data_IF_724734782915
#
_entry.id   IF_724734782915
#
_cell.length_a   1.000
_cell.length_b   1.000
_cell.length_c   1.000
_cell.angle_alpha   90.00
_cell.angle_beta   90.00
_cell.angle_gamma   90.00
#
_symmetry.space_group_name_H-M   'P 1'
#
loop_
_entity.id
_entity.type
_entity.pdbx_description
1 polymer ?
#
# COMPACT_ATOMS: atom_id res chain seq x y z
N UNK A 1 -10.38 0.42 -13.41
CA UNK A 1 -9.47 0.99 -12.54
C UNK A 1 -8.57 -0.06 -12.15
N UNK A 2 -7.02 0.64 -12.12
CA UNK A 2 -5.84 -0.47 -11.58
C UNK A 2 -6.31 -1.00 -10.54
N UNK A 3 -6.44 -1.84 -9.89
CA UNK A 3 -6.02 -1.83 -8.55
C UNK A 3 -4.63 -1.76 -8.41
N UNK A 4 -3.60 -1.12 -8.37
CA UNK A 4 -2.06 -1.29 -8.24
C UNK A 4 -2.05 -2.05 -7.14
N UNK A 5 -1.77 -3.55 -6.90
CA UNK A 5 -1.27 -4.40 -5.91
C UNK A 5 -0.09 -3.18 -5.17
N UNK A 6 -0.37 -3.48 -4.03
CA UNK A 6 0.31 -2.61 -3.20
C UNK A 6 1.86 -3.34 -3.73
N UNK A 7 2.79 -3.17 -4.29
CA UNK A 7 4.18 -3.83 -4.38
C UNK A 7 4.71 -3.31 -2.49
N UNK A 8 5.01 -4.42 -1.74
CA UNK A 8 4.74 -4.18 -0.20
C UNK A 8 6.38 -4.81 -0.34
N UNK A 9 7.11 -3.38 0.29
CA UNK A 9 8.53 -3.01 0.45
C UNK A 9 8.58 -3.25 1.81
N UNK A 10 8.92 -4.43 2.47
CA UNK A 10 9.30 -4.80 3.81
C UNK A 10 10.50 -4.23 4.29
N UNK A 11 10.98 -3.26 4.89
CA UNK A 11 12.26 -2.56 5.06
C UNK A 11 12.91 -3.40 5.95
N UNK A 12 14.52 -3.11 5.92
CA UNK A 12 15.07 -4.33 6.28
C UNK A 12 15.35 -4.16 8.06
N UNK A 13 15.13 -2.90 7.93
CA UNK A 13 15.23 -3.06 10.06
C UNK A 13 13.34 -4.01 10.49
N UNK A 14 12.66 -4.13 9.77
CA UNK A 14 11.51 -5.00 9.88
C UNK A 14 11.68 -6.45 9.68
N UNK A 15 12.44 -6.87 8.68
CA UNK A 15 13.07 -8.05 8.32
C UNK A 15 13.67 -8.35 9.55
N UNK A 16 14.65 -7.37 10.10
CA UNK A 16 15.44 -8.22 11.55
C UNK A 16 14.88 -8.01 12.31
N UNK A 17 13.46 -7.44 12.66
CA UNK A 17 12.69 -7.69 13.90
C UNK A 17 12.06 -9.33 13.63
N UNK A 18 11.59 -9.16 12.13
CA UNK A 18 11.07 -10.68 12.32
C UNK A 18 12.01 -11.75 12.02
N UNK A 19 13.04 -11.43 12.28
CA UNK A 19 13.99 -13.03 12.30
C UNK A 19 14.24 -12.87 13.39
N UNK A 20 13.94 -11.81 14.41
CA UNK A 20 14.42 -12.15 15.80
C UNK A 20 13.78 -12.66 16.55
N UNK A 21 11.98 -12.27 15.95
CA UNK A 21 10.72 -13.00 16.55
C UNK A 21 11.02 -14.67 16.29
N UNK A 22 11.05 -15.40 14.96
CA UNK A 22 11.16 -16.67 14.68
C UNK A 22 12.34 -17.43 15.38
N UNK A 23 13.52 -16.66 15.57
CA UNK A 23 14.39 -17.28 16.23
C UNK A 23 14.50 -17.55 17.97
N UNK A 24 13.33 -16.58 18.67
CA UNK A 24 13.15 -16.70 19.86
C UNK A 24 11.76 -17.94 20.11
N UNK A 25 11.02 -17.64 18.75
CA UNK A 25 9.91 -18.95 19.08
C UNK A 25 10.65 -19.97 18.72
N UNK A 26 11.87 -20.17 17.83
CA UNK A 26 12.21 -21.36 17.36
C UNK A 26 12.65 -21.76 18.79
N UNK A 27 13.88 -21.42 19.90
CA UNK A 27 14.89 -21.20 20.61
C UNK A 27 13.63 -21.93 21.65
N UNK A 28 12.59 -20.23 22.11
CA UNK A 28 11.77 -21.05 23.43
C UNK A 28 11.49 -22.28 23.75
N UNK A 29 10.35 -22.73 22.06
CA UNK A 29 10.20 -23.91 22.09
C UNK A 29 10.56 -25.28 22.11
N UNK A 30 11.82 -25.15 21.44
CA UNK A 30 12.93 -26.26 20.80
C UNK A 30 12.59 -26.84 19.88
N UNK A 31 11.81 -26.22 18.91
CA UNK A 31 11.22 -26.76 17.37
C UNK A 31 12.34 -26.14 16.53
N UNK A 32 13.09 -27.11 15.05
CA UNK A 32 13.46 -27.09 14.07
C UNK A 32 13.31 -26.10 13.44
N UNK A 33 12.03 -25.38 13.10
CA UNK A 33 12.01 -24.38 12.38
C UNK A 33 10.56 -23.58 13.38
N UNK A 34 10.56 -22.41 12.68
CA UNK A 34 9.71 -21.37 12.85
C UNK A 34 9.98 -19.99 11.89
N UNK A 35 8.92 -19.92 10.76
CA UNK A 35 8.95 -19.15 9.52
C UNK A 35 7.70 -18.12 9.83
N UNK A 36 8.39 -17.39 8.56
CA UNK A 36 6.93 -16.54 8.51
C UNK A 36 7.22 -17.13 6.50
N UNK A 37 6.09 -17.04 5.97
CA UNK A 37 5.59 -17.69 4.58
C UNK A 37 5.01 -16.39 4.14
N UNK A 38 5.34 -16.08 3.65
CA UNK A 38 4.80 -14.74 2.45
C UNK A 38 4.05 -15.72 1.47
N UNK A 39 2.75 -15.39 0.78
CA UNK A 39 1.99 -15.46 -0.40
C UNK A 39 2.42 -14.35 -1.16
N UNK A 40 2.71 -14.67 -2.73
CA UNK A 40 3.10 -13.76 -3.94
C UNK A 40 2.30 -14.05 -4.99
N UNK A 41 1.29 -13.78 -5.60
CA UNK A 41 0.49 -14.02 -6.83
C UNK A 41 -0.18 -15.60 -6.59
N UNK A 42 0.25 -16.81 -7.39
CA UNK A 42 0.25 -18.09 -7.26
C UNK A 42 1.72 -19.10 -6.93
N UNK A 43 1.95 -17.96 -5.27
CA UNK A 43 3.64 -18.89 -4.94
C UNK A 43 3.16 -18.51 -3.51
N UNK A 44 3.53 -19.45 -2.63
CA UNK A 44 4.42 -18.93 -1.68
C UNK A 44 5.48 -19.42 -1.21
N UNK A 45 6.00 -18.60 -0.23
CA UNK A 45 7.73 -18.72 -0.56
C UNK A 45 8.18 -18.20 1.34
N UNK A 46 8.93 -19.05 1.55
CA UNK A 46 9.71 -18.71 2.84
C UNK A 46 10.66 -17.34 2.83
N UNK A 47 9.51 -16.57 3.71
CA UNK A 47 9.99 -15.15 3.69
C UNK A 47 10.73 -14.82 4.53
N UNK A 48 10.77 -15.40 5.80
CA UNK A 48 12.14 -15.60 7.05
C UNK A 48 11.86 -17.11 7.99
N UNK A 49 13.32 -17.54 7.97
CA UNK A 49 13.09 -18.44 8.51
C UNK A 49 14.18 -18.29 9.59
N UNK A 50 14.14 -19.10 10.55
CA UNK A 50 14.95 -19.16 12.09
C UNK A 50 16.01 -20.02 11.41
N UNK A 51 17.11 -19.29 12.26
CA UNK A 51 18.29 -19.78 12.39
C UNK A 51 18.77 -20.76 13.46
N UNK A 52 17.68 -21.62 13.38
CA UNK A 52 18.15 -23.01 14.10
C UNK A 52 18.27 -24.42 13.72
N UNK A 53 19.14 -25.53 14.74
CA UNK A 53 20.01 -26.48 14.16
C UNK A 53 19.18 -27.35 13.47
N UNK A 54 19.41 -28.14 12.33
CA UNK A 54 17.95 -28.75 11.59
C UNK A 54 16.69 -28.13 11.13
N UNK A 55 16.89 -26.17 10.85
CA UNK A 55 15.95 -26.43 10.11
C UNK A 55 16.40 -26.63 8.34
N UNK A 56 15.59 -27.05 7.83
CA UNK A 56 15.76 -27.31 6.10
C UNK A 56 15.47 -26.00 5.09
N UNK A 57 15.12 -25.47 5.86
CA UNK A 57 14.32 -24.08 4.85
C UNK A 57 14.93 -22.73 5.15
N UNK A 58 15.20 -22.26 3.80
CA UNK A 58 15.95 -21.08 3.83
C UNK A 58 15.05 -20.12 2.63
N UNK A 59 15.18 -19.04 3.69
CA UNK A 59 14.53 -17.39 2.77
C UNK A 59 15.05 -17.32 1.03
N UNK A 60 13.19 -17.25 0.58
CA UNK A 60 13.64 -17.60 -0.80
C UNK A 60 12.77 -18.78 -1.24
N UNK A 61 13.16 -19.33 -0.64
CA UNK A 61 12.50 -21.19 -1.05
C UNK A 61 11.14 -20.72 -1.77
N UNK A 62 10.60 -21.48 -2.77
CA UNK A 62 9.34 -21.26 -3.00
C UNK A 62 8.80 -22.27 -3.86
N UNK A 63 7.17 -22.64 -3.30
CA UNK A 63 6.50 -23.22 -3.82
C UNK A 63 5.02 -22.79 -4.69
N UNK A 64 4.38 -23.62 -5.42
CA UNK A 64 3.10 -23.35 -5.61
C UNK A 64 2.35 -23.64 -4.57
N UNK A 65 1.17 -22.44 -4.79
CA UNK A 65 0.42 -22.32 -3.51
C UNK A 65 -0.85 -23.42 -3.58
N UNK A 66 -1.69 -23.18 -4.67
CA UNK A 66 -2.41 -23.85 -5.58
C UNK A 66 -2.54 -25.31 -5.63
N UNK A 67 -3.18 -26.65 -4.72
CA UNK A 67 -3.08 -27.97 -4.85
C UNK A 67 -1.90 -28.41 -4.11
N UNK A 68 -1.26 -27.55 -3.38
CA UNK A 68 0.61 -27.75 -2.61
C UNK A 68 1.03 -28.75 -2.05
N UNK A 69 -0.24 -29.45 -1.05
CA UNK A 69 -0.78 -30.17 -0.27
C UNK A 69 -0.09 -29.54 1.23
N UNK A 70 0.39 -27.94 1.31
CA UNK A 70 1.25 -27.92 2.43
C UNK A 70 0.56 -27.09 3.10
N UNK A 71 0.97 -27.15 4.34
CA UNK A 71 0.18 -26.70 5.86
C UNK A 71 -0.48 -25.44 5.30
N UNK A 72 0.49 -24.35 5.12
CA UNK A 72 0.21 -22.74 5.06
C UNK A 72 -0.98 -22.93 3.91
N UNK A 73 -1.50 -23.86 3.06
CA UNK A 73 -2.63 -23.37 1.66
C UNK A 73 -3.16 -23.74 2.80
N UNK A 74 -3.67 -23.99 3.57
CA UNK A 74 -4.96 -24.42 4.54
C UNK A 74 -4.83 -23.35 5.56
N UNK A 75 -4.35 -23.26 5.97
CA UNK A 75 -4.41 -21.93 7.36
C UNK A 75 -4.67 -20.88 6.61
N UNK A 76 -3.95 -20.39 4.97
CA UNK A 76 -4.36 -19.31 3.87
C UNK A 76 -5.99 -19.49 3.77
N UNK A 77 -6.28 -20.47 3.31
CA UNK A 77 -7.92 -21.02 2.37
C UNK A 77 -8.64 -20.63 3.86
N UNK A 78 -8.84 -21.09 4.73
CA UNK A 78 -9.90 -21.30 5.81
C UNK A 78 -9.64 -20.11 7.11
N UNK A 79 -8.29 -19.33 6.53
CA UNK A 79 -8.05 -17.91 7.83
C UNK A 79 -8.08 -18.24 9.06
N UNK A 80 -7.74 -19.38 9.79
CA UNK A 80 -7.76 -20.33 10.68
C UNK A 80 -6.92 -20.31 10.79
N UNK A 81 -6.41 -20.59 12.07
CA UNK A 81 -5.17 -21.69 13.16
C UNK A 81 -5.64 -22.81 12.59
N UNK A 82 -4.24 -23.39 11.78
CA UNK A 82 -3.94 -25.26 11.70
C UNK A 82 -3.18 -25.53 12.97
N UNK A 83 -3.18 -26.70 13.81
CA UNK A 83 -2.95 -27.14 14.90
C UNK A 83 -2.43 -28.79 13.63
N UNK A 84 -1.20 -29.34 13.57
CA UNK A 84 -1.07 -30.76 13.25
C UNK A 84 -0.50 -31.33 14.68
N UNK A 85 -0.93 -32.29 15.16
CA UNK A 85 0.66 -32.67 15.84
C UNK A 85 1.54 -33.73 15.85
N UNK A 86 0.72 -34.54 14.75
CA UNK A 86 1.27 -35.83 13.78
C UNK A 86 0.87 -36.06 12.16
N UNK A 87 1.54 -35.44 11.38
CA UNK A 87 1.05 -35.33 10.24
C UNK A 87 1.04 -36.92 9.90
N UNK A 88 1.88 -38.02 10.17
CA UNK A 88 2.05 -39.58 10.10
C UNK A 88 0.84 -40.47 10.55
N UNK A 89 0.26 -39.76 11.52
CA UNK A 89 -1.43 -40.31 12.06
C UNK A 89 -2.81 -39.58 11.27
N UNK A 90 -2.54 -38.58 10.52
CA UNK A 90 -3.75 -37.86 10.07
C UNK A 90 -3.72 -37.90 8.56
N UNK A 91 -4.98 -39.02 8.41
CA UNK A 91 -5.00 -39.58 6.88
C UNK A 91 -4.72 -38.02 5.74
N UNK A 92 -5.38 -36.80 6.52
CA UNK A 92 -5.14 -35.56 5.52
C UNK A 92 -4.00 -35.22 5.26
N UNK A 93 -2.53 -35.24 5.79
CA UNK A 93 -1.91 -34.89 5.83
C UNK A 93 -0.74 -36.01 5.51
N UNK A 94 -0.94 -37.49 5.28
CA UNK A 94 0.21 -38.82 4.62
C UNK A 94 0.92 -38.03 3.72
N UNK A 95 0.06 -37.63 2.67
CA UNK A 95 0.82 -37.44 1.30
C UNK A 95 1.74 -35.66 1.51
N UNK A 96 1.60 -34.67 2.76
CA UNK A 96 2.25 -33.62 2.67
C UNK A 96 3.74 -33.57 2.22
N UNK A 97 4.25 -32.86 1.66
CA UNK A 97 5.65 -32.16 1.03
C UNK A 97 6.54 -32.01 2.59
N UNK A 98 5.89 -31.56 2.96
CA UNK A 98 7.15 -31.28 4.37
C UNK A 98 7.73 -32.97 5.51
N UNK A 99 6.72 -33.32 5.11
CA UNK A 99 6.56 -34.83 5.22
C UNK A 99 8.24 -35.87 5.22
N UNK A 100 8.77 -35.23 3.29
CA UNK A 100 10.06 -35.34 3.26
C UNK A 100 11.36 -34.92 4.02
N UNK A 101 11.21 -33.62 4.50
CA UNK A 101 11.96 -32.55 4.97
C UNK A 101 11.85 -33.19 6.56
N UNK A 102 11.23 -34.26 7.01
CA UNK A 102 10.78 -34.46 8.67
C UNK A 102 10.26 -34.26 9.17
N UNK A 103 9.24 -33.33 8.80
CA UNK A 103 8.74 -31.83 9.42
C UNK A 103 7.04 -32.16 9.29
N UNK A 104 6.99 -33.23 10.79
CA UNK A 104 5.72 -33.86 10.85
C UNK A 104 4.96 -33.47 11.98
N UNK A 105 5.21 -32.30 12.50
CA UNK A 105 4.22 -31.69 13.49
C UNK A 105 4.26 -29.72 12.68
N UNK A 106 3.12 -29.21 13.05
CA UNK A 106 2.62 -28.07 12.62
C UNK A 106 1.74 -27.40 13.15
N UNK A 107 2.49 -25.91 13.67
CA UNK A 107 1.45 -24.75 14.57
C UNK A 107 1.29 -23.45 13.66
N UNK A 108 0.52 -23.11 12.82
CA UNK A 108 0.31 -22.27 11.98
C UNK A 108 -0.84 -21.07 12.13
N UNK A 109 -0.62 -19.78 11.96
CA UNK A 109 -1.71 -18.35 11.76
C UNK A 109 -1.78 -17.81 10.85
N UNK A 110 -2.58 -17.34 10.12
CA UNK A 110 -3.00 -16.41 9.09
C UNK A 110 -1.98 -15.23 9.27
N UNK A 111 -1.38 -14.58 8.54
CA UNK A 111 -0.79 -13.02 9.14
C UNK A 111 -1.93 -12.59 7.50
N UNK A 112 -2.51 -11.53 8.17
CA UNK A 112 -3.92 -10.65 7.69
C UNK A 112 -2.84 -9.39 7.01
N UNK A 113 -3.18 -8.64 5.77
CA UNK A 113 -3.28 -7.52 5.65
C UNK A 113 -4.10 -6.41 6.07
N UNK A 114 -4.11 -5.37 6.18
CA UNK A 114 -5.37 -4.59 6.69
C UNK A 114 -6.30 -4.39 5.78
N UNK A 115 -6.32 -4.48 4.36
CA UNK A 115 -7.47 -5.14 3.47
C UNK A 115 -8.48 -6.54 3.60
N UNK A 116 -8.03 -7.05 4.36
CA UNK A 116 -8.17 -8.59 4.52
C UNK A 116 -7.85 -9.50 3.78
N UNK A 117 -7.13 -8.98 2.80
CA UNK A 117 -6.26 -9.97 2.01
C UNK A 117 -4.99 -11.21 2.99
N UNK A 118 -4.76 -12.19 3.01
CA UNK A 118 -4.11 -12.81 3.66
C UNK A 118 -2.36 -12.43 3.34
N UNK A 119 -1.76 -12.25 3.82
CA UNK A 119 -0.11 -11.63 3.62
C UNK A 119 0.72 -13.14 3.36
N UNK A 120 0.15 -14.40 4.29
CA UNK A 120 0.86 -15.26 4.51
C UNK A 120 0.52 -16.14 5.73
N UNK A 121 1.46 -16.52 6.31
CA UNK A 121 1.59 -17.10 7.57
C UNK A 121 2.39 -17.16 8.51
N UNK A 122 2.79 -17.00 9.81
CA UNK A 122 3.39 -17.70 11.02
C UNK A 122 3.40 -18.81 11.62
N UNK A 123 4.30 -20.18 11.56
CA UNK A 123 4.58 -21.17 11.94
C UNK A 123 5.30 -21.76 12.45
N UNK A 124 5.00 -23.18 13.27
CA UNK A 124 6.59 -23.94 13.73
C UNK A 124 5.89 -24.82 12.73
N UNK A 125 7.22 -25.85 12.82
CA UNK A 125 7.20 -26.84 12.35
C UNK A 125 8.39 -27.87 13.44
N UNK A 126 7.69 -29.05 13.52
CA UNK A 126 8.76 -29.80 14.41
C UNK A 126 8.98 -31.35 14.22
N UNK A 127 9.76 -31.93 13.78
CA UNK A 127 10.22 -33.62 13.90
C UNK A 127 9.53 -34.47 14.71
N UNK A 128 9.15 -33.76 15.36
CA UNK A 128 8.37 -34.90 16.50
C UNK A 128 6.98 -34.97 16.87
N UNK A 129 6.50 -35.82 17.26
CA UNK A 129 5.08 -35.20 17.88
C UNK A 129 4.75 -34.30 18.63
N UNK A 130 4.11 -33.11 18.66
CA UNK A 130 4.03 -31.90 19.06
C UNK A 130 2.36 -30.80 19.05
N UNK A 131 2.09 -31.55 19.93
CA UNK A 131 0.60 -31.05 20.36
C UNK A 131 1.05 -29.47 20.93
N UNK A 132 1.71 -28.70 20.89
CA UNK A 132 1.59 -27.16 21.79
C UNK A 132 0.78 -27.12 22.78
N UNK A 133 1.75 -26.07 24.11
CA UNK A 133 0.76 -25.94 24.76
C UNK A 133 -0.40 -24.64 24.44
N UNK A 134 -1.06 -24.75 25.52
CA UNK A 134 -1.91 -23.09 24.76
C UNK A 134 -1.34 -22.19 25.44
N UNK A 135 -0.18 -22.35 26.24
CA UNK A 135 1.24 -20.87 26.56
C UNK A 135 2.05 -20.63 24.86
N UNK A 136 2.07 -21.86 24.68
CA UNK A 136 2.69 -21.78 23.25
C UNK A 136 1.85 -21.16 22.17
N UNK A 137 0.46 -21.47 21.93
CA UNK A 137 -0.66 -20.39 21.07
C UNK A 137 -0.85 -19.49 21.48
N UNK A 138 -0.37 -19.01 22.87
CA UNK A 138 -0.81 -17.65 22.64
C UNK A 138 0.14 -16.59 22.66
N UNK A 139 1.62 -17.17 22.97
CA UNK A 139 2.70 -16.76 22.35
C UNK A 139 2.63 -17.03 20.86
N UNK A 140 2.09 -17.13 20.12
CA UNK A 140 2.11 -17.44 18.52
C UNK A 140 0.92 -16.51 18.05
N UNK A 141 0.34 -16.46 18.93
CA UNK A 141 -1.24 -15.24 18.23
C UNK A 141 -0.28 -14.00 18.76
N UNK A 142 0.40 -13.35 20.21
CA UNK A 142 1.28 -12.41 19.68
C UNK A 142 1.97 -12.11 19.33
N UNK A 143 2.84 -13.26 18.53
CA UNK A 143 3.99 -12.92 17.66
C UNK A 143 3.31 -12.26 16.77
N UNK A 144 2.57 -13.18 15.82
CA UNK A 144 1.41 -12.60 15.17
C UNK A 144 0.60 -11.62 15.07
N UNK A 145 0.27 -11.26 15.84
CA UNK A 145 -0.21 -9.92 15.68
C UNK A 145 0.74 -8.14 16.36
N UNK A 146 1.66 -9.22 16.51
CA UNK A 146 2.84 -7.99 16.73
C UNK A 146 3.51 -7.26 14.89
N UNK A 147 3.38 -8.91 13.99
CA UNK A 147 3.74 -8.75 12.75
C UNK A 147 2.65 -8.25 11.54
N UNK A 148 1.43 -8.32 12.34
CA UNK A 148 0.52 -7.68 11.81
C UNK A 148 0.37 -6.19 12.04
N UNK A 149 0.71 -5.73 12.94
CA UNK A 149 0.76 -4.26 13.82
C UNK A 149 1.71 -3.69 12.72
N UNK A 150 2.75 -4.43 12.43
CA UNK A 150 3.95 -3.76 11.06
C UNK A 150 3.55 -3.52 10.21
N UNK A 151 2.96 -4.48 9.41
CA UNK A 151 2.70 -4.64 8.50
C UNK A 151 1.07 -3.26 7.87
N UNK A 152 0.59 -3.59 9.25
CA UNK A 152 -0.31 -1.74 9.44
C UNK A 152 0.14 -1.07 8.90
N UNK A 153 0.92 -0.58 10.20
CA UNK A 153 1.86 0.43 10.40
C UNK A 153 2.63 0.87 8.38
N UNK A 154 2.72 -0.05 8.06
CA UNK A 154 3.97 -0.08 6.50
C UNK A 154 2.96 0.20 5.24
N UNK A 155 1.11 0.31 5.42
CA UNK A 155 0.61 0.15 4.90
C UNK A 155 0.19 1.11 4.94
N UNK A 156 -0.16 2.20 6.29
CA UNK A 156 -0.87 3.16 6.63
C UNK A 156 0.40 4.66 5.80
N UNK A 157 1.70 4.30 6.32
CA UNK A 157 2.47 4.93 5.86
C UNK A 157 2.52 5.28 4.51
N UNK A 158 2.40 4.14 3.33
CA UNK A 158 2.48 4.39 2.16
C UNK A 158 1.15 4.43 1.52
N UNK A 159 -0.21 4.38 2.15
CA UNK A 159 -1.11 5.22 1.53
C UNK A 159 -1.32 6.53 1.46
N UNK A 160 -0.49 7.16 2.98
CA UNK A 160 -0.60 8.39 3.54
C UNK A 160 0.56 8.93 2.33
N UNK A 161 1.60 8.48 2.35
CA UNK A 161 2.29 8.79 1.01
C UNK A 161 1.89 9.08 -0.19
N UNK A 162 0.95 8.12 -0.76
CA UNK A 162 0.30 8.12 -1.82
C UNK A 162 -0.73 9.66 -2.18
N UNK A 163 -1.19 9.63 -1.30
CA UNK A 163 -2.35 10.86 -1.07
C UNK A 163 -1.74 12.34 -0.88
N UNK A 164 -0.66 12.04 -0.20
CA UNK A 164 0.37 13.11 -0.06
C UNK A 164 0.84 13.80 -1.26
N UNK A 165 1.51 13.01 -2.06
CA UNK A 165 1.35 13.17 -3.52
C UNK A 165 0.89 13.53 -4.58
N UNK A 166 -0.73 13.06 -4.31
CA UNK A 166 -1.65 13.14 -5.63
C UNK A 166 -2.36 14.79 -4.98
N UNK A 167 -2.35 15.20 -3.53
CA UNK A 167 -2.68 16.01 -2.87
C UNK A 167 -1.56 17.62 -4.02
N UNK A 168 0.06 17.45 -3.21
CA UNK A 168 0.82 17.92 -3.98
C UNK A 168 0.46 18.17 -5.55
N UNK A 169 0.41 17.16 -6.25
CA UNK A 169 -0.11 17.45 -7.59
C UNK A 169 -1.48 18.05 -8.23
N UNK A 170 -2.24 18.23 -7.39
CA UNK A 170 -3.25 18.77 -7.24
C UNK A 170 -2.95 20.46 -7.12
N UNK A 171 -2.24 20.13 -5.92
CA UNK A 171 -1.83 21.96 -5.95
C UNK A 171 -0.86 22.76 -7.22
N UNK A 172 -0.46 21.72 -7.61
CA UNK A 172 0.45 22.27 -8.70
C UNK A 172 -0.54 22.42 -9.77
N UNK A 173 -1.17 21.91 -10.28
CA UNK A 173 -2.16 21.97 -11.22
C UNK A 173 -2.97 23.14 -11.28
N UNK A 174 -3.41 23.79 -9.79
CA UNK A 174 -4.41 24.54 -9.17
C UNK A 174 -3.74 25.91 -9.61
N UNK A 175 -2.30 25.98 -9.28
CA UNK A 175 -1.23 27.29 -9.33
C UNK A 175 -0.97 26.95 -10.64
N UNK A 176 -0.80 26.18 -11.90
CA UNK A 176 -0.66 27.03 -12.89
C UNK A 176 -1.77 27.26 -13.38
N UNK A 177 -3.20 26.79 -13.29
CA UNK A 177 -4.52 27.84 -13.67
C UNK A 177 -4.69 29.03 -12.81
N UNK A 178 -4.23 29.53 -11.39
CA UNK A 178 -3.93 30.54 -11.04
C UNK A 178 -3.37 31.48 -11.92
N UNK A 179 -1.88 31.31 -12.07
CA UNK A 179 -1.43 31.69 -13.20
C UNK A 179 -1.84 32.02 -14.21
N UNK A 180 -2.94 31.60 -15.22
CA UNK A 180 -3.37 32.21 -16.18
C UNK A 180 -4.25 33.25 -16.18
N UNK A 181 -3.63 34.70 -16.91
CA UNK A 181 -4.57 35.48 -16.36
C UNK A 181 -4.95 36.15 -17.47
N UNK A 182 -6.53 36.50 -18.19
CA UNK A 182 -7.06 37.02 -19.39
C UNK A 182 -6.25 38.01 -19.52
N UNK A 183 -5.80 38.56 -20.85
CA UNK A 183 -5.65 39.36 -21.57
C UNK A 183 -6.11 39.69 -22.59
N UNK A 184 -6.93 41.06 -23.06
CA UNK A 184 -7.79 41.53 -24.01
C UNK A 184 -6.82 41.08 -24.69
N UNK A 185 -7.16 40.39 -26.12
CA UNK A 185 -6.48 40.07 -27.72
C UNK A 185 -5.66 41.82 -28.13
N UNK A 186 -7.13 42.73 -28.17
CA UNK A 186 -6.97 43.98 -28.72
C UNK A 186 -6.19 44.85 -28.65
N UNK A 187 -6.16 45.64 -26.79
CA UNK A 187 -5.86 46.40 -26.53
C UNK A 187 -4.68 46.05 -25.29
N UNK A 188 -4.41 44.20 -25.19
CA UNK A 188 -3.85 43.79 -24.04
C UNK A 188 -3.61 44.87 -22.58
N UNK A 189 -4.75 45.04 -21.98
CA UNK A 189 -5.42 45.21 -21.18
C UNK A 189 -5.13 43.51 -20.18
N UNK A 190 -5.69 43.53 -18.98
CA UNK A 190 -5.20 42.25 -18.03
C UNK A 190 -6.53 42.52 -17.65
N UNK A 191 -7.68 41.38 -17.08
CA UNK A 191 -8.95 41.29 -16.10
C UNK A 191 -8.10 41.14 -15.10
N UNK A 192 -8.76 41.40 -13.72
CA UNK A 192 -8.23 40.66 -12.12
C UNK A 192 -9.52 40.18 -11.66
N UNK A 193 -9.32 39.49 -10.91
CA UNK A 193 -10.38 38.21 -9.81
C UNK A 193 -11.83 39.17 -9.94
N UNK A 194 -12.07 40.42 -9.52
CA UNK A 194 -12.81 41.11 -9.39
C UNK A 194 -13.82 41.61 -10.87
N UNK A 195 -13.01 41.16 -12.15
CA UNK A 195 -13.21 41.42 -13.38
C UNK A 195 -12.99 42.75 -14.15
N UNK A 196 -12.47 43.45 -13.30
CA UNK A 196 -11.70 44.65 -13.62
C UNK A 196 -11.42 44.87 -14.70
N UNK A 197 -10.68 45.92 -15.79
CA UNK A 197 -9.80 45.55 -16.67
C UNK A 197 -8.34 46.85 -16.45
N UNK A 198 -7.77 46.34 -16.09
CA UNK A 198 -5.82 47.31 -16.17
C UNK A 198 -5.07 46.86 -17.09
N UNK A 199 -4.41 48.15 -16.95
CA UNK A 199 -2.91 47.79 -18.04
C UNK A 199 -2.04 46.88 -17.76
N UNK A 200 -1.31 46.58 -18.79
CA UNK A 200 -0.83 45.27 -18.30
C UNK A 200 0.78 45.31 -17.59
N UNK A 201 0.92 46.63 -16.94
CA UNK A 201 2.27 47.01 -16.39
C UNK A 201 1.80 47.26 -14.96
N UNK A 202 0.35 47.18 -14.66
CA UNK A 202 -0.15 46.82 -12.88
C UNK A 202 -0.24 45.38 -12.53
N UNK A 203 -0.30 44.74 -13.84
CA UNK A 203 -0.09 43.63 -12.85
C UNK A 203 1.10 42.45 -13.16
N UNK A 204 2.03 43.10 -14.02
CA UNK A 204 3.72 42.15 -14.15
C UNK A 204 4.46 42.65 -12.99
N UNK A 205 4.03 43.88 -12.32
CA UNK A 205 4.44 43.97 -11.24
C UNK A 205 4.94 43.17 -9.85
N UNK A 206 3.95 42.92 -9.93
CA UNK A 206 3.16 41.90 -8.49
C UNK A 206 3.36 40.55 -9.20
N UNK A 207 3.51 39.90 -10.12
CA UNK A 207 3.27 38.68 -10.75
C UNK A 207 4.03 38.35 -11.72
N UNK A 208 5.41 38.33 -11.33
CA UNK A 208 5.87 37.88 -12.54
C UNK A 208 6.30 36.40 -13.77
N UNK A 209 5.76 35.82 -12.93
CA UNK A 209 5.43 34.11 -13.44
C UNK A 209 3.71 34.26 -14.15
N UNK A 210 3.53 35.10 -14.53
CA UNK A 210 1.93 35.48 -14.91
C UNK A 210 2.04 34.58 -16.57
N UNK A 211 1.09 34.23 -17.02
CA UNK A 211 0.70 33.36 -18.21
C UNK A 211 -0.55 33.79 -18.88
N UNK A 212 -0.56 34.38 -19.72
CA UNK A 212 -1.56 34.59 -20.64
C UNK A 212 -2.91 33.99 -21.28
N UNK A 213 -3.79 34.39 -21.54
CA UNK A 213 -5.14 33.76 -22.16
C UNK A 213 -6.02 34.79 -22.57
N UNK A 214 -6.62 34.43 -23.59
CA UNK A 214 -6.82 35.58 -24.85
C UNK A 214 -8.32 35.63 -24.53
N UNK A 215 -8.71 37.17 -24.40
CA UNK A 215 -10.35 37.78 -24.45
C UNK A 215 -10.30 38.56 -25.66
N UNK A 216 -11.47 39.43 -25.27
CA UNK A 216 -12.05 40.76 -25.49
C UNK A 216 -12.41 41.56 -24.42
N UNK A 217 -11.83 42.88 -23.80
CA UNK A 217 -12.24 43.74 -23.03
C UNK A 217 -13.70 44.49 -23.19
N UNK A 218 -14.33 44.92 -22.54
CA UNK A 218 -15.64 45.71 -23.02
C UNK A 218 -15.93 46.71 -23.84
N UNK A 219 -14.94 47.74 -23.89
CA UNK A 219 -14.44 49.17 -24.68
C UNK A 219 -14.43 48.37 -26.15
N UNK A 220 -13.38 47.18 -25.97
CA UNK A 220 -12.79 46.38 -27.53
C UNK A 220 -13.47 45.71 -28.26
N UNK A 221 -14.77 45.35 -27.36
CA UNK A 221 -15.85 44.52 -27.94
C UNK A 221 -17.04 45.09 -28.50
N UNK A 222 -17.24 47.10 -27.57
CA UNK A 222 -17.77 47.95 -28.71
C UNK A 222 -17.42 48.41 -29.60
N UNK A 223 -15.90 48.20 -29.92
CA UNK A 223 -15.35 49.01 -31.01
C UNK A 223 -15.54 47.91 -32.03
N UNK A 224 -15.13 46.48 -31.65
CA UNK A 224 -14.49 45.57 -32.68
C UNK A 224 -16.18 44.85 -33.76
N UNK A 225 -17.06 44.46 -32.75
CA UNK A 225 -18.42 43.96 -32.31
C UNK A 225 -19.27 44.74 -31.88
N UNK A 226 -19.52 45.81 -32.46
CA UNK A 226 -21.06 46.17 -32.07
C UNK A 226 -21.98 46.06 -31.71
N UNK A 227 -22.40 44.88 -33.01
CA UNK A 227 -23.89 44.04 -32.92
C UNK A 227 -23.77 43.27 -31.90
N UNK A 228 -22.83 42.70 -31.42
CA UNK A 228 -22.90 41.97 -30.00
C UNK A 228 -23.05 42.31 -28.83
N UNK A 229 -22.62 43.87 -28.64
CA UNK A 229 -22.26 44.58 -27.36
C UNK A 229 -23.40 44.43 -26.21
N UNK A 230 -24.57 44.89 -26.88
CA UNK A 230 -26.10 44.98 -26.82
C UNK A 230 -26.63 43.73 -25.69
N UNK A 231 -26.17 42.25 -26.52
CA UNK A 231 -26.69 41.13 -25.50
C UNK A 231 -26.69 40.76 -24.00
N UNK A 232 -25.54 41.23 -23.37
CA UNK A 232 -24.99 40.54 -22.10
C UNK A 232 -25.72 42.01 -21.19
N UNK A 233 -26.25 41.32 -20.38
CA UNK A 233 -26.46 42.35 -19.02
C UNK A 233 -26.10 42.72 -18.09
N UNK A 234 -24.66 42.39 -17.70
CA UNK A 234 -24.27 42.25 -16.53
C UNK A 234 -23.00 43.03 -15.92
N UNK A 235 -22.71 44.04 -16.73
CA UNK A 235 -21.79 44.95 -16.97
C UNK A 235 -22.02 46.26 -16.62
N UNK A 236 -22.98 46.86 -16.15
CA UNK A 236 -23.60 48.08 -15.68
C UNK A 236 -23.65 48.80 -14.04
N UNK A 237 -21.93 48.66 -13.49
CA UNK A 237 -22.14 48.89 -12.35
C UNK A 237 -20.73 48.92 -11.96
N UNK A 238 -20.27 50.31 -11.85
CA UNK A 238 -19.93 51.48 -11.46
C UNK A 238 -19.24 52.24 -12.19
N UNK A 239 -19.93 53.66 -12.38
CA UNK A 239 -19.25 55.16 -12.34
C UNK A 239 -19.54 55.96 -11.10
N UNK A 240 -18.92 56.18 -10.42
CA UNK A 240 -18.83 57.43 -9.73
C UNK A 240 -17.75 56.85 -8.34
#
# INVERSE_FOLDING_TARGET
>A
MNHSEIQFVVPEYTLDNWQRIVDILAKIIGVPAALIMRLVDDSIEVFVSSESPGNPYHPGDKEHFKNSGLYCERVIKTQKRLLVPNALRAAEWQNNPDIKLNMISYLGFPIMLPNQKPFGTICLLDRKENAYSDTVIELMLKFRDLVQAELELLYMNQVLGDKNKRLSDYLVELQALRGLVPICSNCKSIRDEEGHWHPVEHYLVNNPQARFSHGVCPDCMRKLYPEYAQKNPKNHEHRQ
#
